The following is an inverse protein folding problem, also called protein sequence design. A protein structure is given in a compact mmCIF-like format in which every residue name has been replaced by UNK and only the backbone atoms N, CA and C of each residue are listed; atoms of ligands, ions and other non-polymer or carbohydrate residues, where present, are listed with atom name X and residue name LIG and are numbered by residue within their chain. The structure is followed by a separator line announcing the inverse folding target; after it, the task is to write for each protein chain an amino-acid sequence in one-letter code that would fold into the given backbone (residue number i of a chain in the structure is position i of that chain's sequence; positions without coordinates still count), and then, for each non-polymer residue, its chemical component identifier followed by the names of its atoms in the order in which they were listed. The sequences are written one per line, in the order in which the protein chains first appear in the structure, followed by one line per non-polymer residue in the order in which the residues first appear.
data_IF_854689902408
#
_entry.id   IF_854689902408
#
_cell.length_a   1.000
_cell.length_b   1.000
_cell.length_c   1.000
_cell.angle_alpha   90.00
_cell.angle_beta   90.00
_cell.angle_gamma   90.00
#
_symmetry.space_group_name_H-M   'P 1'
#
loop_
_entity.id
_entity.type
_entity.pdbx_description
1 polymer ?
#
# COMPACT_ATOMS: atom_id res chain seq x y z
N UNK A 1 6.64 -19.46 -3.07
CA UNK A 1 5.82 -17.87 -2.77
C UNK A 1 4.64 -17.40 -3.57
N UNK A 2 3.27 -16.98 -3.46
CA UNK A 2 2.32 -16.19 -4.19
C UNK A 2 2.32 -14.92 -4.50
N UNK A 3 2.15 -14.97 -6.09
CA UNK A 3 2.09 -13.26 -6.33
C UNK A 3 0.88 -12.40 -6.26
N UNK A 4 1.17 -11.69 -5.73
CA UNK A 4 -0.10 -10.46 -5.79
C UNK A 4 -0.17 -8.80 -6.85
N UNK A 5 -0.77 -9.02 -7.94
CA UNK A 5 -0.72 -7.35 -8.50
C UNK A 5 -1.62 -6.49 -7.63
N UNK A 6 -1.11 -5.09 -6.89
CA UNK A 6 -1.47 -4.40 -7.12
C UNK A 6 -1.61 -2.74 -7.59
N UNK A 7 -3.10 -1.84 -7.48
CA UNK A 7 -2.54 -1.05 -8.41
C UNK A 7 -2.48 0.26 -7.17
N UNK A 8 -1.63 1.20 -7.40
CA UNK A 8 -1.53 2.32 -6.61
C UNK A 8 -0.96 3.81 -7.14
N UNK A 9 -1.60 4.69 -6.54
CA UNK A 9 -1.68 6.29 -6.91
C UNK A 9 -0.68 6.85 -6.61
N UNK A 10 0.47 7.55 -7.21
CA UNK A 10 1.53 8.49 -6.21
C UNK A 10 0.42 9.51 -5.80
N UNK A 11 0.93 9.60 -4.13
CA UNK A 11 0.83 10.70 -3.75
C UNK A 11 1.42 12.18 -3.57
N UNK A 12 0.72 12.85 -4.07
CA UNK A 12 1.55 14.45 -3.95
C UNK A 12 1.38 15.30 -2.75
N UNK A 13 0.12 14.47 -1.69
CA UNK A 13 0.75 15.12 -0.72
C UNK A 13 0.65 14.40 0.99
N UNK A 14 1.35 15.03 1.59
CA UNK A 14 1.64 14.58 2.94
C UNK A 14 1.02 14.88 3.85
N UNK A 15 1.02 14.30 5.53
CA UNK A 15 0.62 14.57 6.45
C UNK A 15 -1.33 14.35 6.82
N UNK A 16 -1.54 14.77 8.15
CA UNK A 16 -2.90 13.92 8.24
C UNK A 16 -3.63 14.30 7.65
N UNK A 17 -3.86 15.24 7.10
CA UNK A 17 -5.52 16.05 6.32
C UNK A 17 -5.12 14.70 5.33
N UNK A 18 -4.33 14.98 4.48
CA UNK A 18 -4.66 13.83 3.19
C UNK A 18 -4.86 12.78 3.24
N UNK A 19 -3.70 12.08 4.61
CA UNK A 19 -3.70 10.53 5.34
C UNK A 19 -5.56 10.54 5.61
N UNK A 20 -6.30 11.43 6.01
CA UNK A 20 -7.40 11.15 6.16
C UNK A 20 -8.38 11.40 4.89
N UNK A 21 -8.35 12.20 4.25
CA UNK A 21 -8.97 12.27 3.07
C UNK A 21 -9.06 11.31 1.99
N UNK A 22 -7.94 10.08 2.16
CA UNK A 22 -7.42 8.78 1.39
C UNK A 22 -8.44 8.11 2.11
N UNK A 23 -8.39 7.77 3.50
CA UNK A 23 -8.90 6.95 4.41
C UNK A 23 -10.82 7.13 3.96
N UNK A 24 -11.42 8.34 3.71
CA UNK A 24 -12.44 8.58 3.54
C UNK A 24 -13.05 8.21 2.51
N UNK A 25 -12.40 8.39 1.01
CA UNK A 25 -12.53 7.25 -0.05
C UNK A 25 -11.77 6.11 -0.16
N UNK A 26 -11.90 5.43 0.81
CA UNK A 26 -11.50 3.93 0.60
C UNK A 26 -9.89 3.24 0.23
N UNK A 27 -9.75 4.45 0.16
CA UNK A 27 -8.20 4.41 -0.03
C UNK A 27 -6.78 4.33 1.12
N UNK A 28 -5.95 3.64 1.29
CA UNK A 28 -5.12 3.43 2.32
C UNK A 28 -3.57 3.72 1.93
N UNK A 29 -2.81 4.92 2.69
CA UNK A 29 -2.10 5.38 2.35
C UNK A 29 -0.62 4.36 3.01
N UNK A 30 0.26 3.96 1.83
CA UNK A 30 1.66 3.31 1.52
C UNK A 30 2.95 3.75 1.32
N UNK A 31 3.95 3.02 1.85
CA UNK A 31 5.05 3.63 1.27
C UNK A 31 5.66 2.65 1.27
N UNK A 32 6.66 2.43 -0.44
CA UNK A 32 7.62 1.49 -0.48
C UNK A 32 8.72 2.29 -0.39
N UNK A 33 9.71 1.41 0.44
CA UNK A 33 10.92 1.55 0.93
C UNK A 33 12.01 0.80 0.19
N UNK A 34 13.04 0.54 0.63
CA UNK A 34 14.31 -0.19 0.67
C UNK A 34 15.43 -0.13 -0.56
N UNK A 35 14.94 0.07 -1.98
CA UNK A 35 15.72 0.31 -3.06
C UNK A 35 16.58 1.64 -3.34
N UNK A 36 16.56 2.77 -2.05
CA UNK A 36 16.83 4.01 -2.04
C UNK A 36 16.31 4.92 -1.68
N UNK A 37 14.87 4.77 -2.82
CA UNK A 37 14.45 6.35 -2.82
C UNK A 37 13.21 5.20 -2.14
N UNK A 38 12.50 6.01 -1.58
CA UNK A 38 11.32 5.99 -0.76
C UNK A 38 9.97 6.83 -1.63
N UNK A 39 8.89 6.05 -1.66
CA UNK A 39 7.95 6.14 -2.71
C UNK A 39 6.14 6.24 -1.76
N UNK A 40 5.96 7.03 -1.71
CA UNK A 40 4.38 7.77 -0.82
C UNK A 40 3.14 7.09 -2.12
N UNK A 41 2.46 6.40 -1.77
CA UNK A 41 1.33 5.81 -2.96
C UNK A 41 -0.03 5.59 -1.94
N UNK A 42 -0.95 5.69 -2.81
CA UNK A 42 -1.96 5.22 -2.18
C UNK A 42 -3.03 3.97 -2.94
N UNK A 43 -2.96 2.75 -2.45
CA UNK A 43 -3.83 2.07 -2.87
C UNK A 43 -5.16 1.65 -1.97
N UNK A 44 -6.08 0.85 -3.05
CA UNK A 44 -7.62 0.82 -2.46
C UNK A 44 -7.87 -0.25 -1.37
N UNK A 45 -8.11 -0.28 -0.16
CA UNK A 45 -8.05 -0.32 0.69
C UNK A 45 -8.69 -2.41 0.41
N UNK A 46 -9.59 -2.97 -0.67
CA UNK A 46 -9.80 -3.89 -1.38
C UNK A 46 -8.86 -5.08 -1.61
N UNK A 47 -7.91 -4.34 -2.07
CA UNK A 47 -6.73 -4.73 -2.75
C UNK A 47 -5.51 -5.99 -1.62
N UNK A 48 -5.67 -4.60 -0.73
CA UNK A 48 -5.10 -4.91 0.43
C UNK A 48 -5.71 -6.39 1.46
N UNK A 49 -6.77 -6.02 1.48
CA UNK A 49 -7.27 -7.29 2.22
C UNK A 49 -7.03 -8.67 2.17
N UNK A 50 -6.49 -8.88 0.93
CA UNK A 50 -5.96 -10.71 0.55
C UNK A 50 -4.45 -10.57 1.27
N UNK A 51 -3.49 -9.98 1.42
CA UNK A 51 -2.11 -9.31 2.12
C UNK A 51 -2.50 -9.42 3.31
N UNK A 52 -2.97 -8.89 3.90
CA UNK A 52 -3.14 -8.78 5.38
C UNK A 52 -3.46 -9.33 6.26
N UNK A 53 -4.91 -10.14 5.88
CA UNK A 53 -5.38 -11.13 6.73
C UNK A 53 -5.14 -12.68 6.48
N UNK A 54 -4.06 -12.95 5.14
CA UNK A 54 -3.43 -14.34 5.56
C UNK A 54 -2.37 -14.46 5.67
N UNK A 55 -1.75 -15.72 6.62
CA UNK A 55 -0.44 -16.05 7.20
C UNK A 55 0.31 -16.28 5.82
N UNK A 56 -0.25 -16.40 4.82
CA UNK A 56 0.49 -16.24 3.48
C UNK A 56 1.82 -15.56 3.46
N UNK A 57 3.21 -15.19 2.73
CA UNK A 57 4.28 -14.63 2.25
C UNK A 57 3.95 -14.16 0.71
N UNK A 58 3.36 -12.96 0.76
CA UNK A 58 3.08 -12.87 -0.78
C UNK A 58 4.10 -11.98 -1.26
N UNK A 59 4.74 -12.19 -2.34
CA UNK A 59 5.72 -11.47 -3.73
C UNK A 59 4.32 -10.05 -4.19
N UNK A 60 4.34 -9.09 -3.71
CA UNK A 60 3.88 -7.74 -4.17
C UNK A 60 4.48 -7.25 -5.23
N UNK A 61 3.42 -7.26 -6.62
CA UNK A 61 3.83 -6.44 -7.67
C UNK A 61 2.91 -5.35 -7.61
N UNK A 62 3.63 -4.14 -7.33
CA UNK A 62 2.92 -3.25 -7.28
C UNK A 62 3.01 -2.22 -8.50
N UNK A 63 2.11 -1.84 -9.12
CA UNK A 63 1.81 -0.69 -9.98
C UNK A 63 1.54 0.36 -10.07
N UNK A 64 2.58 2.00 -9.88
CA UNK A 64 2.66 3.15 -9.29
C UNK A 64 2.50 4.14 -11.03
N UNK A 65 1.45 4.56 -11.36
CA UNK A 65 1.66 5.40 -12.18
C UNK A 65 2.42 4.87 -13.67
N UNK A 66 2.32 3.39 -13.69
CA UNK A 66 2.67 2.57 -14.67
C UNK A 66 4.12 1.90 -14.84
N UNK A 67 4.62 2.43 -13.24
CA UNK A 67 6.33 1.65 -12.80
C UNK A 67 6.09 0.37 -11.81
N UNK A 68 6.34 -0.18 -12.48
CA UNK A 68 5.92 -1.80 -11.65
C UNK A 68 6.98 -2.27 -10.85
N UNK A 69 7.19 -2.60 -9.27
CA UNK A 69 7.71 -2.66 -8.47
C UNK A 69 7.71 -3.92 -7.75
N UNK A 70 8.53 -4.70 -7.68
CA UNK A 70 8.28 -5.85 -6.76
C UNK A 70 8.73 -5.37 -5.32
N UNK A 71 7.64 -5.77 -4.24
CA UNK A 71 8.19 -5.59 -2.82
C UNK A 71 7.65 -6.97 -1.92
N UNK A 72 7.74 -6.43 -0.55
CA UNK A 72 7.74 -7.74 0.36
C UNK A 72 6.52 -6.68 1.34
N UNK A 73 5.33 -7.49 2.04
CA UNK A 73 5.04 -6.66 3.28
C UNK A 73 5.83 -6.74 4.20
N UNK A 74 6.22 -5.45 4.89
CA UNK A 74 6.98 -5.77 5.88
C UNK A 74 6.37 -5.56 7.62
N UNK A 75 5.19 -4.16 7.46
CA UNK A 75 4.64 -3.36 8.05
C UNK A 75 3.17 -3.31 8.03
N UNK A 76 2.03 -3.51 9.33
CA UNK A 76 0.62 -3.71 8.92
C UNK A 76 0.68 -2.49 10.00
N UNK A 77 -0.04 -0.75 10.03
CA UNK A 77 -1.04 -0.33 11.23
C UNK A 77 -2.48 -0.56 10.92
N UNK A 78 -2.84 -1.15 12.12
CA UNK A 78 -4.67 -1.12 12.06
C UNK A 78 -4.88 0.01 13.27
N UNK A 79 -6.21 -0.04 12.79
CA UNK A 79 -7.05 1.08 13.87
C UNK A 79 -6.85 0.57 15.06
N UNK A 80 -6.99 1.01 16.05
CA UNK A 80 -6.60 0.71 17.53
C UNK A 80 -8.09 -0.15 18.40
N UNK A 81 -9.17 0.50 17.34
CA UNK A 81 -10.73 -0.30 17.87
C UNK A 81 -11.53 -0.42 16.64
N UNK A 82 -10.79 -0.33 15.56
CA UNK A 82 -11.83 -0.97 13.96
C UNK A 82 -10.70 -1.71 13.71
#
# INVERSE_FOLDING_TARGET
MKKVAIQGIKREGQGTKDAKQLRRVEKVPCVLYGGGDTVHFAADERALKKLVFTPETYRIEIDIDGETTMALLQEVQFHPVT
#
